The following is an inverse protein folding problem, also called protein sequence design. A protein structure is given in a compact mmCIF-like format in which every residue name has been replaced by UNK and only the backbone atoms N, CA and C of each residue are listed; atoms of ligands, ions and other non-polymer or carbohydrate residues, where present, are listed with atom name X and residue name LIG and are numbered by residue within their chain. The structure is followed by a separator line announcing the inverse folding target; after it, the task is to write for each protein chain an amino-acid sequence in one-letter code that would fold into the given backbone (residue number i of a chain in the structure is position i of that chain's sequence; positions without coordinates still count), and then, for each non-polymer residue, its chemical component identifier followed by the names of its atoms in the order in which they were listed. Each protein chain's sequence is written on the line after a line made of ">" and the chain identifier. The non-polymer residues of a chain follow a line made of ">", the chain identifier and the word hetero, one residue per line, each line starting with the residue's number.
data_IF_723506191226
#
_entry.id   IF_723506191226
#
_cell.length_a   1.000
_cell.length_b   1.000
_cell.length_c   1.000
_cell.angle_alpha   90.00
_cell.angle_beta   90.00
_cell.angle_gamma   90.00
#
_symmetry.space_group_name_H-M   'P 1'
#
loop_
_entity.id
_entity.type
_entity.pdbx_description
1 polymer ?
#
# COMPACT_ATOMS: atom_id res chain seq x y z
N UNK A 1 -10.33 12.29 -15.48
CA UNK A 1 -9.76 11.70 -16.66
C UNK A 1 -10.79 11.23 -17.49
N UNK A 2 -11.46 11.50 -18.51
CA UNK A 2 -12.21 10.87 -19.62
C UNK A 2 -12.11 9.87 -20.18
N UNK A 3 -11.12 8.63 -19.47
CA UNK A 3 -10.49 7.85 -20.19
C UNK A 3 -12.00 6.52 -19.44
N UNK A 4 -12.35 5.67 -20.74
CA UNK A 4 -13.25 4.15 -20.34
C UNK A 4 -12.36 3.54 -18.79
N UNK A 5 -13.30 3.59 -18.05
CA UNK A 5 -12.43 2.70 -16.89
C UNK A 5 -11.40 1.65 -17.30
N UNK A 6 -10.68 1.22 -17.33
CA UNK A 6 -9.03 0.18 -17.31
C UNK A 6 -9.02 0.44 -15.39
N UNK A 7 -8.22 -0.72 -15.85
CA UNK A 7 -7.75 -1.41 -14.47
C UNK A 7 -5.80 -1.68 -14.76
N UNK A 8 -5.25 -0.93 -13.67
CA UNK A 8 -3.73 -1.40 -13.52
C UNK A 8 -3.05 -2.39 -13.05
N UNK A 9 -2.02 -2.94 -12.92
CA UNK A 9 -1.29 -3.74 -12.37
C UNK A 9 -0.41 -2.44 -11.70
N UNK A 10 -0.51 -2.86 -9.89
CA UNK A 10 0.27 -2.09 -9.13
C UNK A 10 1.29 -3.01 -8.25
N UNK A 11 2.39 -2.45 -7.66
CA UNK A 11 3.15 -3.73 -6.70
C UNK A 11 2.82 -2.13 -5.08
N UNK A 12 2.95 -2.88 -4.49
CA UNK A 12 2.47 -1.66 -3.04
C UNK A 12 3.61 -2.63 -2.00
N UNK A 13 4.50 -1.55 -1.78
CA UNK A 13 5.33 -1.26 -0.75
C UNK A 13 4.91 -0.35 0.71
N UNK A 14 5.05 -0.81 1.45
CA UNK A 14 5.12 -0.48 2.73
C UNK A 14 6.05 -0.84 3.59
N UNK A 15 6.63 -0.03 4.13
CA UNK A 15 7.86 0.88 4.79
C UNK A 15 7.33 0.86 6.47
N UNK A 16 7.82 0.29 7.51
CA UNK A 16 7.44 0.29 8.91
C UNK A 16 8.62 -0.06 9.60
N UNK A 17 8.88 1.31 10.92
CA UNK A 17 9.67 1.73 11.69
C UNK A 17 9.17 0.65 12.80
N UNK A 18 10.42 0.60 13.58
CA UNK A 18 10.64 -0.03 14.31
C UNK A 18 9.94 0.97 15.38
N UNK A 19 8.89 0.89 16.55
CA UNK A 19 8.62 1.62 17.70
C UNK A 19 9.41 1.59 18.72
N UNK A 20 9.06 2.18 19.83
CA UNK A 20 10.30 2.27 21.28
C UNK A 20 10.11 0.90 22.07
N UNK A 21 9.40 0.09 21.82
CA UNK A 21 9.91 -1.07 22.77
C UNK A 21 10.98 -2.11 21.74
N UNK A 22 11.63 -1.39 20.86
CA UNK A 22 12.87 -2.35 20.01
C UNK A 22 12.23 -3.54 19.42
N UNK A 23 11.27 -4.01 19.25
CA UNK A 23 10.82 -5.40 18.37
C UNK A 23 10.26 -4.79 17.28
N UNK A 24 11.17 -5.09 16.11
CA UNK A 24 10.45 -4.82 14.89
C UNK A 24 9.44 -5.75 14.00
N UNK A 25 8.82 -5.42 12.65
CA UNK A 25 7.86 -6.60 12.22
C UNK A 25 8.49 -8.07 12.30
N UNK A 26 7.09 -8.85 12.85
CA UNK A 26 7.45 -10.13 12.77
C UNK A 26 7.47 -10.46 11.52
N UNK A 27 8.07 -10.85 10.84
CA UNK A 27 8.34 -11.22 8.78
C UNK A 27 7.89 -13.12 8.64
N UNK A 28 6.74 -13.16 9.48
CA UNK A 28 6.75 -14.61 9.13
C UNK A 28 5.12 -15.09 7.96
N UNK A 29 5.25 -16.11 7.95
CA UNK A 29 3.82 -16.19 6.65
C UNK A 29 2.79 -15.48 7.14
N UNK A 30 2.47 -15.81 8.64
CA UNK A 30 0.73 -15.48 8.93
C UNK A 30 0.38 -14.18 8.84
N UNK A 31 1.89 -13.15 9.29
CA UNK A 31 1.45 -11.62 9.19
C UNK A 31 1.83 -11.28 7.47
N UNK A 32 2.61 -11.69 6.83
CA UNK A 32 2.61 -11.60 5.73
C UNK A 32 1.27 -11.72 4.76
N UNK A 33 0.23 -12.92 4.98
CA UNK A 33 -1.11 -13.64 4.59
C UNK A 33 -2.01 -12.37 5.16
N UNK A 34 -1.48 -11.87 6.69
CA UNK A 34 -2.62 -10.72 6.80
C UNK A 34 -2.68 -9.41 5.87
N UNK A 35 -1.53 -9.06 5.95
CA UNK A 35 -1.85 -7.66 5.31
C UNK A 35 -1.73 -8.19 3.65
N UNK A 36 -1.74 -8.73 3.37
CA UNK A 36 -2.21 -9.32 2.00
C UNK A 36 -3.91 -9.19 2.04
N UNK A 37 -4.13 -10.37 2.59
CA UNK A 37 -5.90 -10.22 2.70
C UNK A 37 -6.35 -8.61 2.97
N UNK A 38 -5.89 -7.82 4.31
CA UNK A 38 -6.25 -6.73 4.13
C UNK A 38 -5.80 -5.83 2.87
N UNK A 39 -4.68 -5.67 2.54
CA UNK A 39 -4.70 -5.05 0.92
C UNK A 39 -5.63 -5.47 -0.02
N UNK A 40 -6.09 -7.21 -0.32
CA UNK A 40 -7.22 -7.43 -1.62
C UNK A 40 -8.51 -7.00 -1.09
N UNK A 41 -8.66 -6.57 0.34
CA UNK A 41 -10.07 -6.29 0.74
C UNK A 41 -10.37 -4.83 0.46
N UNK A 42 -9.26 -4.38 0.50
CA UNK A 42 -9.44 -2.22 0.31
C UNK A 42 -9.42 -2.61 -1.02
N UNK A 43 -9.07 -3.61 -1.81
CA UNK A 43 -8.80 -3.70 -3.60
C UNK A 43 -9.94 -4.22 -4.47
N UNK A 44 -10.78 -4.41 -3.65
CA UNK A 44 -11.94 -5.67 -4.15
C UNK A 44 -12.39 -4.69 -4.92
N UNK A 45 -13.11 -3.25 -4.38
CA UNK A 45 -13.96 -2.57 -5.30
C UNK A 45 -12.98 -1.59 -6.24
N UNK A 46 -13.10 -1.41 -7.37
CA UNK A 46 -12.75 -0.45 -8.16
C UNK A 46 -12.79 1.13 -7.32
N UNK A 47 -11.92 1.75 -7.16
CA UNK A 47 -11.72 3.34 -7.37
C UNK A 47 -12.53 3.77 -8.11
N UNK A 48 -13.44 4.61 -7.97
CA UNK A 48 -14.45 5.55 -8.75
C UNK A 48 -13.43 6.93 -7.93
N UNK A 49 -13.54 7.78 -9.25
CA UNK A 49 -12.71 8.80 -9.52
C UNK A 49 -12.11 9.42 -8.43
N UNK A 50 -10.87 8.64 -8.42
CA UNK A 50 -9.60 8.90 -7.92
C UNK A 50 -8.29 8.37 -8.69
N UNK A 51 -7.39 9.52 -8.50
CA UNK A 51 -5.97 9.11 -9.11
C UNK A 51 -5.20 8.16 -8.51
N UNK A 52 -4.10 7.90 -8.48
CA UNK A 52 -3.03 6.98 -8.07
C UNK A 52 -2.72 7.38 -7.25
N UNK A 53 -2.07 8.94 -6.82
CA UNK A 53 -1.68 9.81 -5.39
C UNK A 53 -3.27 9.74 -4.60
N UNK A 54 -4.33 9.73 -4.61
CA UNK A 54 -5.64 9.58 -4.21
C UNK A 54 -5.76 8.15 -3.43
N UNK A 55 -5.46 7.27 -4.57
CA UNK A 55 -5.70 5.86 -4.23
C UNK A 55 -3.91 5.49 -3.18
N UNK A 56 -2.75 6.32 -3.05
CA UNK A 56 -1.75 5.75 -2.85
C UNK A 56 -1.69 6.30 -0.97
N UNK A 57 -2.71 7.54 -1.08
CA UNK A 57 -2.87 8.22 0.72
C UNK A 57 -4.21 7.34 1.19
N UNK A 58 -5.16 6.78 0.39
CA UNK A 58 -6.38 5.99 1.21
C UNK A 58 -5.82 4.69 1.08
N UNK A 59 -4.74 4.15 0.40
CA UNK A 59 -4.02 2.81 1.06
C UNK A 59 -3.02 3.23 2.16
N UNK A 60 -2.56 4.47 2.20
CA UNK A 60 -1.39 5.04 3.34
C UNK A 60 -2.31 4.92 4.94
N UNK A 61 -3.35 5.74 4.72
CA UNK A 61 -4.32 6.02 5.94
C UNK A 61 -5.14 4.55 6.17
N UNK A 62 -5.33 3.62 5.35
CA UNK A 62 -5.71 2.48 5.84
C UNK A 62 -5.14 1.01 6.60
N UNK A 63 -3.48 1.16 6.37
CA UNK A 63 -2.43 0.73 6.63
C UNK A 63 -2.08 1.55 7.92
N UNK A 64 -2.19 2.56 8.42
CA UNK A 64 -2.01 3.73 9.55
C UNK A 64 -2.60 3.19 10.59
N UNK A 65 -2.05 2.87 11.50
CA UNK A 65 -2.71 2.65 13.05
C UNK A 65 -3.14 0.96 12.47
N UNK A 66 -2.96 0.70 11.54
CA UNK A 66 -4.04 -0.83 11.11
C UNK A 66 -3.01 -1.80 12.35
N UNK A 67 -3.94 -2.97 12.73
CA UNK A 67 -3.60 -4.15 13.46
C UNK A 67 -4.20 -4.86 13.39
N UNK A 68 -3.52 -6.75 13.36
CA UNK A 68 -4.02 -8.06 13.13
C UNK A 68 -3.60 -8.94 13.94
N UNK A 69 -4.47 -9.69 14.56
CA UNK A 69 -3.94 -10.55 15.73
C UNK A 69 -3.06 -11.57 16.05
N UNK A 70 -2.24 -11.97 14.03
CA UNK A 70 -1.56 -12.65 14.03
C UNK A 70 -0.05 -11.96 14.27
N UNK A 71 0.21 -10.39 13.82
CA UNK A 71 1.09 -9.58 14.52
C UNK A 71 1.20 -9.30 15.85
N UNK A 72 0.15 -8.66 16.48
CA UNK A 72 -0.17 -8.32 17.99
C UNK A 72 0.47 -8.99 19.01
N UNK A 73 0.27 -10.35 18.52
CA UNK A 73 0.88 -11.60 19.49
C UNK A 73 2.29 -11.41 19.74
N UNK A 74 2.82 -10.97 18.77
CA UNK A 74 4.57 -10.20 19.16
C UNK A 74 4.57 -9.21 20.08
N UNK A 75 3.62 -8.89 20.47
CA UNK A 75 4.06 -7.11 21.13
C UNK A 75 5.08 -6.43 20.41
N UNK A 76 4.62 -6.09 18.83
CA UNK A 76 5.61 -5.06 18.22
C UNK A 76 4.96 -3.75 18.09
N UNK A 77 5.76 -2.81 18.32
CA UNK A 77 4.87 -1.65 17.52
C UNK A 77 6.04 -1.04 16.77
N UNK A 78 5.51 -1.31 15.55
CA UNK A 78 5.76 -0.86 14.31
C UNK A 78 4.74 0.50 13.75
N UNK A 79 5.96 1.20 12.96
CA UNK A 79 4.82 2.69 12.73
C UNK A 79 5.12 2.77 11.26
N UNK A 80 3.47 2.87 10.79
CA UNK A 80 4.10 3.44 8.75
C UNK A 80 4.73 4.20 8.64
N UNK A 81 6.10 4.46 7.80
CA UNK A 81 6.26 5.53 7.57
C UNK A 81 6.06 5.95 6.53
N UNK A 82 6.08 5.11 5.53
CA UNK A 82 6.03 5.37 4.02
C UNK A 82 5.40 4.26 3.29
N UNK A 83 4.53 4.63 1.89
CA UNK A 83 3.83 3.93 1.44
C UNK A 83 4.57 4.04 -0.03
N UNK A 84 4.75 3.10 -0.81
CA UNK A 84 4.90 2.87 -2.29
C UNK A 84 3.83 2.04 -3.25
N UNK A 85 3.40 3.01 -4.56
CA UNK A 85 2.65 2.05 -4.99
C UNK A 85 3.35 2.82 -6.52
N UNK A 86 3.58 1.06 -6.95
CA UNK A 86 4.44 1.03 -8.23
C UNK A 86 3.64 1.18 -9.03
N UNK A 87 2.55 2.09 -9.73
CA UNK A 87 1.65 1.49 -11.13
C UNK A 87 2.31 1.46 -12.32
N UNK A 88 2.67 -0.06 -13.33
CA UNK A 88 2.47 -0.58 -14.21
C UNK A 88 2.03 0.55 -15.63
N UNK A 89 2.79 0.96 -16.30
CA UNK A 89 1.90 1.66 -17.53
C UNK A 89 1.72 0.47 -18.50
N UNK A 90 0.13 0.47 -19.13
CA UNK A 90 -0.33 -0.61 -19.64
C UNK A 90 0.01 0.02 -21.13
N UNK A 91 0.30 -0.99 -22.02
CA UNK A 91 0.87 -0.54 -23.56
C UNK A 91 -0.76 -0.15 -23.87
N UNK A 92 -0.78 0.81 -24.36
CA UNK A 92 -2.07 1.34 -25.34
C UNK A 92 -1.81 1.93 -26.50
N UNK A 93 -2.95 2.35 -27.31
CA UNK A 93 -2.48 2.84 -28.97
C UNK A 93 -2.44 4.98 -28.26
N UNK A 94 -1.83 5.23 -27.20
CA UNK A 94 -1.47 6.48 -27.16
C UNK A 94 -0.07 6.90 -26.58
N UNK A 95 0.84 5.34 -26.89
CA UNK A 95 1.89 5.36 -26.22
C UNK A 95 2.59 5.22 -24.77
N UNK A 96 1.78 4.44 -23.96
CA UNK A 96 2.42 4.42 -22.54
C UNK A 96 3.87 3.80 -22.55
N UNK A 97 4.68 4.19 -21.47
CA UNK A 97 6.15 3.30 -21.81
C UNK A 97 5.80 1.86 -21.05
N UNK A 98 6.82 0.88 -21.46
CA UNK A 98 6.90 0.04 -20.64
C UNK A 98 7.82 0.37 -19.49
N UNK A 99 6.83 0.61 -18.28
CA UNK A 99 7.65 1.21 -16.90
C UNK A 99 6.70 1.46 -15.77
N UNK A 100 7.06 1.43 -14.75
CA UNK A 100 6.15 2.19 -13.48
C UNK A 100 6.50 3.43 -13.22
N UNK A 101 5.39 4.26 -12.83
CA UNK A 101 5.33 5.37 -12.36
C UNK A 101 4.93 5.03 -11.15
N UNK A 102 5.73 5.24 -9.98
CA UNK A 102 6.08 5.22 -8.66
C UNK A 102 5.36 6.73 -7.89
N UNK A 103 4.16 6.19 -6.98
CA UNK A 103 3.81 7.30 -5.98
C UNK A 103 4.04 7.15 -4.94
N UNK A 104 4.55 8.29 -4.05
CA UNK A 104 5.21 7.58 -2.38
C UNK A 104 4.13 8.52 -1.70
N UNK A 105 4.12 8.08 -0.52
CA UNK A 105 3.41 9.18 0.72
C UNK A 105 4.43 8.43 1.86
N UNK A 106 4.75 9.62 2.40
CA UNK A 106 5.44 9.51 3.40
C UNK A 106 4.72 9.91 4.65
N UNK A 107 4.87 9.21 6.08
CA UNK A 107 4.34 10.15 7.40
C UNK A 107 4.56 11.46 7.66
N UNK A 108 3.92 12.35 7.47
CA UNK A 108 5.21 13.59 7.68
C UNK A 108 4.91 13.31 9.85
N UNK A 109 6.94 13.12 9.31
CA UNK A 109 7.34 14.01 10.85
C UNK A 109 6.94 14.93 11.39
N UNK A 110 5.83 15.25 12.42
CA UNK A 110 5.40 16.45 13.06
C UNK A 110 6.48 16.77 14.63
#
# INVERSE_FOLDING_TARGET
>A
MNLPGHSHFATVTLHYATGANGRGFPAFASTYAAVQGYLLALTERPFHDKTNEDVAEALFEAFDGWSHEAIDQWAGAFILTRLELAVRGVPDRIGHADGFTTYVVEATTG
#
